data_IF_718051482731
#
_entry.id   IF_718051482731
#
_cell.length_a   1.000
_cell.length_b   1.000
_cell.length_c   1.000
_cell.angle_alpha   90.00
_cell.angle_beta   90.00
_cell.angle_gamma   90.00
#
_symmetry.space_group_name_H-M   'P 1'
#
loop_
_entity.id
_entity.type
_entity.pdbx_description
1 polymer ?
#
# COMPACT_ATOMS: atom_id res chain seq x y z
N UNK A 1 43.00 -40.94 33.83
CA UNK A 1 42.35 -40.54 32.53
C UNK A 1 41.41 -40.25 32.80
N UNK A 2 40.66 -38.89 32.81
CA UNK A 2 39.77 -38.38 33.21
C UNK A 2 38.94 -37.73 31.85
N UNK A 3 38.02 -38.42 31.23
CA UNK A 3 36.99 -38.28 30.64
C UNK A 3 36.22 -37.14 30.94
N UNK A 4 36.89 -35.63 30.60
CA UNK A 4 35.41 -34.51 30.68
C UNK A 4 34.41 -35.17 29.64
N UNK A 5 33.04 -34.98 30.28
CA UNK A 5 31.88 -34.65 29.73
C UNK A 5 31.34 -33.69 28.92
N UNK A 6 32.03 -33.71 27.82
CA UNK A 6 31.22 -32.25 27.19
C UNK A 6 29.94 -31.75 26.90
N UNK A 7 29.70 -30.76 27.50
CA UNK A 7 28.46 -29.93 27.56
C UNK A 7 27.62 -29.53 26.61
N UNK A 8 26.30 -30.45 26.01
CA UNK A 8 25.78 -30.15 25.09
C UNK A 8 25.62 -28.58 24.79
N UNK A 9 25.45 -28.19 23.90
CA UNK A 9 25.40 -26.50 23.64
C UNK A 9 23.80 -26.13 23.82
N UNK A 10 23.27 -25.18 24.68
CA UNK A 10 22.10 -25.19 24.86
C UNK A 10 21.76 -23.96 23.87
N UNK A 11 20.62 -24.39 22.85
CA UNK A 11 20.30 -24.22 22.21
C UNK A 11 19.34 -22.67 21.90
N UNK A 12 19.89 -21.67 21.27
CA UNK A 12 19.38 -19.98 21.11
C UNK A 12 17.90 -20.14 21.59
N UNK A 13 17.38 -19.69 22.88
CA UNK A 13 15.38 -19.86 23.15
C UNK A 13 15.55 -18.43 21.47
N UNK A 14 15.00 -18.98 20.81
CA UNK A 14 13.94 -18.05 19.84
C UNK A 14 13.84 -16.72 20.39
N UNK A 15 14.02 -15.76 20.24
CA UNK A 15 13.54 -14.13 20.93
C UNK A 15 12.44 -14.12 19.98
N UNK A 16 11.38 -13.99 21.66
CA UNK A 16 9.99 -13.45 21.14
C UNK A 16 9.95 -12.29 20.36
N UNK A 17 9.34 -12.57 19.09
CA UNK A 17 9.59 -11.45 17.88
C UNK A 17 8.30 -10.34 18.42
N UNK A 18 9.17 -9.06 18.69
CA UNK A 18 8.83 -7.75 19.10
C UNK A 18 7.49 -7.48 18.34
N UNK A 19 6.73 -6.77 19.48
CA UNK A 19 5.27 -6.79 19.21
C UNK A 19 5.13 -5.84 18.10
N UNK A 20 4.45 -5.99 16.67
CA UNK A 20 4.16 -5.44 16.05
C UNK A 20 5.22 -5.73 14.55
N UNK A 21 6.18 -6.62 15.15
CA UNK A 21 7.04 -7.53 13.50
C UNK A 21 5.77 -8.27 12.66
N UNK A 22 5.29 -8.67 12.95
CA UNK A 22 4.19 -9.78 11.81
C UNK A 22 3.64 -8.57 11.09
N UNK A 23 2.74 -7.73 11.59
CA UNK A 23 2.16 -6.32 11.39
C UNK A 23 2.93 -5.67 10.03
N UNK A 24 4.18 -5.29 10.53
CA UNK A 24 5.47 -5.02 9.91
C UNK A 24 5.38 -5.59 8.40
N UNK A 25 5.58 -6.68 8.42
CA UNK A 25 5.71 -7.92 7.76
C UNK A 25 4.67 -7.52 6.29
N UNK A 26 3.56 -7.74 6.85
CA UNK A 26 2.02 -7.79 6.53
C UNK A 26 2.09 -6.50 5.05
N UNK A 27 2.55 -5.05 5.86
CA UNK A 27 2.50 -3.77 5.44
C UNK A 27 3.40 -3.68 4.64
N UNK A 28 4.30 -4.09 4.97
CA UNK A 28 5.90 -3.84 3.68
C UNK A 28 4.99 -5.30 2.40
N UNK A 29 4.51 -6.21 2.64
CA UNK A 29 3.69 -7.24 1.71
C UNK A 29 2.90 -6.68 0.77
N UNK A 30 2.01 -5.39 1.55
CA UNK A 30 0.77 -5.46 0.77
C UNK A 30 1.38 -3.71 0.16
N UNK A 31 2.46 -3.23 0.54
CA UNK A 31 3.48 -2.07 -0.21
C UNK A 31 3.68 -2.69 -1.44
N UNK A 32 4.50 -3.73 -1.36
CA UNK A 32 5.56 -4.58 -2.39
C UNK A 32 3.64 -4.64 -3.51
N UNK A 33 2.59 -5.38 -3.13
CA UNK A 33 1.84 -5.70 -3.99
C UNK A 33 1.09 -4.53 -4.40
N UNK A 34 1.26 -3.40 -3.81
CA UNK A 34 0.64 -2.17 -4.83
C UNK A 34 1.66 -2.05 -5.51
N UNK A 35 2.60 -1.82 -5.29
CA UNK A 35 3.79 -1.57 -6.35
C UNK A 35 3.89 -2.54 -7.75
N UNK A 36 3.80 -3.25 -7.18
CA UNK A 36 3.52 -4.54 -8.77
C UNK A 36 2.79 -4.02 -9.27
N UNK A 37 1.50 -3.72 -8.67
CA UNK A 37 0.21 -3.82 -9.09
C UNK A 37 0.36 -2.59 -10.30
N UNK A 38 0.90 -1.07 -9.68
CA UNK A 38 0.94 0.15 -10.62
C UNK A 38 2.01 -0.28 -11.56
N UNK A 39 3.00 -1.31 -11.82
CA UNK A 39 4.12 -1.41 -12.54
C UNK A 39 3.53 -2.26 -13.64
N UNK A 40 2.58 -3.73 -13.47
CA UNK A 40 1.96 -4.67 -14.32
C UNK A 40 0.72 -4.13 -14.44
N UNK A 41 0.17 -3.57 -14.41
CA UNK A 41 -1.24 -2.98 -14.75
C UNK A 41 -0.75 -2.38 -16.32
N UNK A 42 -0.39 -1.52 -16.42
CA UNK A 42 0.42 -0.95 -17.60
C UNK A 42 0.71 -1.77 -18.68
N UNK A 43 1.38 -2.69 -18.85
CA UNK A 43 2.04 -3.61 -19.03
C UNK A 43 1.04 -4.85 -19.64
N UNK A 44 -0.02 -5.17 -18.74
CA UNK A 44 -0.60 -6.19 -18.98
C UNK A 44 -1.82 -5.44 -20.10
N UNK A 45 -2.31 -3.71 -19.57
CA UNK A 45 -2.89 -3.16 -20.95
C UNK A 45 -2.67 -3.04 -22.34
N UNK A 46 -0.90 -2.64 -22.37
CA UNK A 46 -0.53 -2.98 -23.58
C UNK A 46 -0.42 -4.56 -24.67
N UNK A 47 -0.33 -5.39 -23.24
CA UNK A 47 -0.10 -6.88 -24.19
C UNK A 47 -1.51 -7.31 -24.57
N UNK A 48 -2.28 -6.96 -23.45
CA UNK A 48 -4.02 -7.36 -24.00
C UNK A 48 -5.07 -5.83 -25.34
N UNK A 49 -4.92 -4.92 -24.61
CA UNK A 49 -5.38 -4.26 -26.04
C UNK A 49 -4.12 -3.33 -26.69
N UNK A 50 -3.15 -3.46 -26.76
CA UNK A 50 -1.99 -2.34 -27.48
C UNK A 50 -1.99 -0.77 -26.68
N UNK A 51 -1.45 -0.29 -27.42
CA UNK A 51 -1.29 1.10 -27.18
C UNK A 51 -2.20 2.01 -26.72
N UNK A 52 -3.17 1.65 -27.41
CA UNK A 52 -4.54 2.60 -27.13
C UNK A 52 -5.37 2.90 -25.65
N UNK A 53 -5.08 1.33 -25.17
CA UNK A 53 -5.81 1.12 -24.05
C UNK A 53 -4.77 1.50 -22.42
N UNK A 54 -3.31 2.12 -23.00
CA UNK A 54 -2.64 2.74 -21.84
C UNK A 54 -3.32 3.88 -21.37
N UNK A 55 -4.08 4.82 -22.20
CA UNK A 55 -5.02 5.49 -21.17
C UNK A 55 -5.84 5.18 -20.36
N UNK A 56 -5.97 3.69 -20.34
CA UNK A 56 -7.27 3.50 -19.22
C UNK A 56 -6.27 3.54 -18.03
N UNK A 57 -5.42 3.36 -18.07
CA UNK A 57 -4.21 3.51 -16.82
C UNK A 57 -4.77 4.25 -16.04
N UNK A 58 -5.55 6.00 -16.49
CA UNK A 58 -5.87 6.88 -15.61
C UNK A 58 -6.79 6.77 -14.27
N UNK A 59 -8.07 5.88 -14.99
CA UNK A 59 -9.27 5.52 -14.14
C UNK A 59 -8.67 3.88 -13.28
N UNK A 60 -7.48 3.25 -13.75
CA UNK A 60 -7.41 2.27 -12.89
C UNK A 60 -6.79 2.66 -11.84
N UNK A 61 -5.64 3.22 -11.77
CA UNK A 61 -5.14 3.91 -10.85
C UNK A 61 -5.26 4.26 -9.76
N UNK A 62 -6.26 4.78 -9.31
CA UNK A 62 -7.62 5.86 -8.70
C UNK A 62 -8.03 4.40 -8.02
N UNK A 63 -8.87 3.59 -8.93
CA UNK A 63 -9.35 2.32 -8.31
C UNK A 63 -8.62 1.91 -7.38
N UNK A 64 -7.57 1.23 -7.59
CA UNK A 64 -6.48 0.13 -7.54
C UNK A 64 -5.98 1.67 -6.18
N UNK A 65 -5.76 2.45 -5.88
CA UNK A 65 -5.40 3.55 -4.76
C UNK A 65 -6.65 3.06 -3.88
N UNK A 66 -8.10 3.27 -4.17
CA UNK A 66 -8.81 2.86 -2.92
C UNK A 66 -9.02 1.75 -2.73
N UNK A 67 -8.97 1.05 -3.73
CA UNK A 67 -9.19 -0.22 -2.67
C UNK A 67 -7.78 -1.35 -1.90
N UNK A 68 -6.39 -0.17 -2.47
CA UNK A 68 -5.90 -0.62 -1.42
C UNK A 68 -5.68 0.28 -0.28
N UNK A 69 -6.21 1.31 0.12
CA UNK A 69 -6.78 2.12 0.99
C UNK A 69 -7.73 1.46 2.16
N UNK A 70 -8.56 0.84 1.38
CA UNK A 70 -9.68 0.23 2.29
C UNK A 70 -9.25 -1.11 3.12
N UNK A 71 -8.72 -1.62 2.40
CA UNK A 71 -7.86 -3.45 2.67
C UNK A 71 -6.44 -2.34 3.96
N UNK A 72 -6.03 -1.59 3.37
CA UNK A 72 -5.05 -1.30 4.61
C UNK A 72 -5.52 -0.59 5.81
N UNK A 73 -6.94 0.36 5.59
CA UNK A 73 -7.57 0.95 6.74
C UNK A 73 -8.24 -0.41 7.37
N UNK A 74 -9.09 -1.38 6.76
CA UNK A 74 -9.37 -2.34 7.62
C UNK A 74 -8.29 -3.28 7.99
N UNK A 75 -7.15 -3.53 7.60
CA UNK A 75 -6.57 -4.33 8.06
C UNK A 75 -5.63 -3.55 9.81
N UNK A 76 -5.47 -2.36 9.27
CA UNK A 76 -5.02 -1.59 10.89
C UNK A 76 -5.97 -1.50 11.77
N UNK A 77 -7.45 -1.29 11.73
CA UNK A 77 -8.84 -1.38 12.26
C UNK A 77 -8.57 -2.67 13.28
N UNK A 78 -8.48 -4.11 12.63
CA UNK A 78 -8.49 -5.14 13.18
C UNK A 78 -7.38 -5.40 13.58
N UNK A 79 -6.15 -4.33 13.86
CA UNK A 79 -4.99 -4.95 14.66
C UNK A 79 -5.45 -4.58 16.13
N UNK A 80 -4.89 -5.42 16.91
CA UNK A 80 -4.05 -5.50 18.66
C UNK A 80 -3.75 -4.12 18.92
N UNK A 81 -4.23 -2.87 20.03
CA UNK A 81 -3.52 -1.96 20.19
C UNK A 81 -2.17 -1.79 20.78
N UNK A 82 -2.03 -2.62 20.94
CA UNK A 82 -0.27 -2.45 21.65
C UNK A 82 0.59 -3.37 20.36
N UNK A 83 -0.27 -3.91 18.99
CA UNK A 83 1.12 -3.79 17.98
C UNK A 83 0.84 -2.33 17.04
N UNK A 84 -0.56 -1.81 17.34
CA UNK A 84 -0.87 -0.66 16.31
C UNK A 84 0.03 0.43 16.67
N UNK A 85 0.79 0.75 18.35
CA UNK A 85 1.27 1.54 18.84
C UNK A 85 2.69 1.33 18.28
N UNK A 86 3.36 0.18 17.95
CA UNK A 86 4.70 0.25 17.56
C UNK A 86 4.61 0.35 16.00
N UNK A 87 3.67 0.24 15.31
CA UNK A 87 3.70 0.68 13.69
C UNK A 87 3.48 1.85 13.28
N UNK A 88 2.44 2.67 14.17
CA UNK A 88 2.15 4.08 13.68
C UNK A 88 2.95 5.01 13.42
N UNK A 89 4.32 4.98 14.65
CA UNK A 89 4.83 5.93 14.21
C UNK A 89 6.15 5.43 12.38
N UNK A 90 6.11 4.18 12.72
CA UNK A 90 7.01 3.78 11.08
C UNK A 90 6.04 3.85 10.07
N UNK A 91 4.83 4.69 10.27
CA UNK A 91 3.54 4.27 8.92
C UNK A 91 3.75 5.18 7.91
N UNK A 92 5.09 6.18 7.43
CA UNK A 92 4.86 7.06 6.92
C UNK A 92 6.43 6.58 5.68
N UNK A 93 6.83 5.76 6.48
CA UNK A 93 7.94 4.58 5.60
C UNK A 93 7.17 4.34 3.77
N UNK A 94 5.91 3.92 4.16
CA UNK A 94 5.38 2.93 3.49
C UNK A 94 5.14 2.95 2.05
N UNK A 95 6.06 3.60 1.39
CA UNK A 95 6.40 4.08 -0.35
C UNK A 95 4.55 3.49 -0.70
N UNK A 96 3.76 2.54 -0.66
CA UNK A 96 2.97 2.06 -1.57
C UNK A 96 2.02 3.39 -0.97
N UNK A 97 1.21 3.82 0.50
CA UNK A 97 0.89 4.81 1.35
C UNK A 97 1.06 6.25 0.43
N UNK A 98 2.05 6.54 0.37
CA UNK A 98 2.51 7.74 -0.16
C UNK A 98 2.31 7.56 -2.03
N UNK A 99 1.86 7.21 -2.70
CA UNK A 99 1.89 6.63 -4.12
C UNK A 99 0.24 6.79 -4.33
N UNK A 100 -0.29 6.02 -3.87
CA UNK A 100 -2.15 5.50 -3.43
C UNK A 100 -2.04 7.43 -3.30
N UNK A 101 -1.96 7.97 -2.23
CA UNK A 101 -2.57 8.96 -1.91
C UNK A 101 -2.05 10.25 -2.79
N UNK A 102 -0.62 10.40 -3.64
CA UNK A 102 -0.36 11.17 -4.63
C UNK A 102 -1.59 11.14 -5.55
N UNK A 103 -1.60 9.68 -5.88
CA UNK A 103 -2.90 9.39 -7.14
C UNK A 103 -3.96 9.97 -6.56
N UNK A 104 -4.68 9.73 -5.70
CA UNK A 104 -6.39 9.63 -5.27
C UNK A 104 -6.40 11.79 -5.14
N UNK A 105 -4.96 12.21 -4.61
CA UNK A 105 -4.98 13.91 -4.65
C UNK A 105 -4.99 14.62 -5.87
N UNK A 106 -4.46 13.77 -7.17
CA UNK A 106 -4.42 14.27 -8.49
C UNK A 106 -5.68 14.02 -8.84
N UNK A 107 -6.59 13.00 -8.61
CA UNK A 107 -7.30 12.54 -9.56
C UNK A 107 -8.79 13.11 -8.93
N UNK A 108 -8.62 13.39 -7.47
CA UNK A 108 -9.79 14.56 -7.03
C UNK A 108 -9.30 15.41 -7.42
N UNK A 109 -8.15 16.57 -7.30
CA UNK A 109 -8.08 17.61 -8.25
C UNK A 109 -8.86 17.56 -9.22
N UNK A 110 -8.35 17.06 -10.47
CA UNK A 110 -8.64 16.83 -11.60
C UNK A 110 -10.46 16.87 -11.52
N UNK A 111 -10.62 16.07 -11.35
CA UNK A 111 -12.26 15.58 -11.19
C UNK A 111 -12.77 17.03 -10.63
N UNK A 112 -12.74 17.70 -9.60
CA UNK A 112 -13.06 18.93 -9.16
C UNK A 112 -12.95 20.20 -9.84
N UNK A 113 -11.62 20.55 -11.12
CA UNK A 113 -11.56 20.57 -12.36
C UNK A 113 -12.49 20.77 -13.53
N UNK A 114 -12.71 19.19 -13.36
CA UNK A 114 -13.63 18.91 -14.24
C UNK A 114 -15.08 19.04 -13.99
N UNK A 115 -15.71 18.78 -12.77
CA UNK A 115 -16.70 19.11 -12.27
C UNK A 115 -16.97 21.18 -12.39
N UNK A 116 -16.06 21.28 -11.59
CA UNK A 116 -15.97 23.31 -12.23
C UNK A 116 -16.01 23.75 -13.35
N UNK A 117 -15.33 23.05 -14.40
CA UNK A 117 -15.45 23.35 -15.81
C UNK A 117 -16.83 23.15 -16.55
N UNK A 118 -17.63 21.96 -15.94
CA UNK A 118 -18.88 21.35 -16.57
C UNK A 118 -19.84 22.27 -15.53
N UNK A 119 -19.75 23.12 -14.75
CA UNK A 119 -20.59 24.08 -13.52
C UNK A 119 -20.53 25.13 -14.18
N UNK A 120 -19.42 25.57 -14.95
CA UNK A 120 -19.15 26.98 -15.43
C UNK A 120 -19.77 26.75 -16.93
N UNK A 121 -19.68 25.76 -17.56
CA UNK A 121 -20.36 25.55 -19.06
C UNK A 121 -22.38 25.55 -18.42
N UNK A 122 -22.52 24.85 -18.03
CA UNK A 122 -24.19 24.85 -17.15
C UNK A 122 -24.84 26.56 -16.68
N UNK A 123 -23.93 27.18 -16.24
CA UNK A 123 -24.23 28.54 -15.76
C UNK A 123 -23.27 30.40 -16.71
N UNK A 124 -24.02 30.45 -18.23
CA UNK A 124 -23.32 30.55 -18.90
C UNK A 124 -23.72 32.20 -18.55
N UNK A 125 -23.65 32.83 -17.64
CA UNK A 125 -24.09 34.31 -17.19
C UNK A 125 -23.42 35.14 -15.70
N UNK A 126 -22.49 34.43 -15.67
CA UNK A 126 -21.50 34.80 -14.59
C UNK A 126 -20.14 34.89 -15.52
#
# INVERSE_FOLDING_TARGET
MTTEKLGKPRRPRKAKPCPGHNARRVLKKMDFWVGCAYLVTPLLLVLLGGKDMIFNVIFIYPFISVVFFVVRHSYLKNLPSEELRHIVPWSSIYTGRGISMVILILTFFSLAMALFNEACKSWPWL
#
